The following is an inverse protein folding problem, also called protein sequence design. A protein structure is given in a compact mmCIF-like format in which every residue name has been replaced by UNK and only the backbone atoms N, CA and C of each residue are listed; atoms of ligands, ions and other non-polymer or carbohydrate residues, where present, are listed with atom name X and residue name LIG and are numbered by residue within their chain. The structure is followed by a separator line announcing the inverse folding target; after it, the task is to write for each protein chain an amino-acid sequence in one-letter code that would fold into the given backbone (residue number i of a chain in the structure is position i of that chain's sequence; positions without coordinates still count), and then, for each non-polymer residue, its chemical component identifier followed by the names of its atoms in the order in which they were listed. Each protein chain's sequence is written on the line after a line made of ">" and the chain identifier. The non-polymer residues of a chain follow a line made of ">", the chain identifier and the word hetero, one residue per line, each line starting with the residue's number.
data_IF_172528212095
#
_entry.id   IF_172528212095
#
_cell.length_a   1.000
_cell.length_b   1.000
_cell.length_c   1.000
_cell.angle_alpha   90.00
_cell.angle_beta   90.00
_cell.angle_gamma   90.00
#
_symmetry.space_group_name_H-M   'P 1'
#
loop_
_entity.id
_entity.type
_entity.pdbx_description
1 polymer ?
#
# COMPACT_ATOMS: atom_id res chain seq x y z
N UNK A 1 -9.39 -20.43 19.34
CA UNK A 1 -9.07 -19.16 19.63
C UNK A 1 -10.25 -17.99 18.74
N UNK A 2 -11.01 -17.24 19.44
CA UNK A 2 -11.98 -16.31 18.22
C UNK A 2 -11.23 -14.83 17.98
N UNK A 3 -11.16 -14.35 16.52
CA UNK A 3 -10.91 -13.31 15.99
C UNK A 3 -12.16 -12.59 15.63
N UNK A 4 -12.29 -11.52 15.54
CA UNK A 4 -13.33 -10.93 14.69
C UNK A 4 -12.98 -11.07 13.53
N UNK A 5 -13.61 -11.21 12.34
CA UNK A 5 -13.69 -11.28 10.73
C UNK A 5 -14.15 -10.02 10.60
N UNK A 6 -13.59 -9.00 9.58
CA UNK A 6 -14.68 -7.91 9.02
C UNK A 6 -15.36 -8.13 7.98
N UNK A 7 -14.92 -9.83 7.13
CA UNK A 7 -15.98 -9.87 5.87
C UNK A 7 -17.18 -10.24 6.40
N UNK A 8 -17.01 -11.07 7.49
CA UNK A 8 -18.17 -11.57 8.01
C UNK A 8 -18.82 -10.99 9.05
N UNK A 9 -18.05 -10.12 9.44
CA UNK A 9 -18.74 -8.95 10.59
C UNK A 9 -19.03 -9.78 12.21
N UNK A 10 -18.29 -10.72 11.86
CA UNK A 10 -18.87 -11.64 13.74
C UNK A 10 -17.22 -11.91 14.02
N UNK A 11 -17.53 -12.39 15.50
CA UNK A 11 -16.16 -13.52 15.91
C UNK A 11 -16.07 -14.73 15.75
N UNK A 12 -15.29 -14.80 15.27
CA UNK A 12 -15.31 -16.79 14.22
C UNK A 12 -14.16 -17.23 15.07
N UNK A 13 -14.04 -18.62 15.06
CA UNK A 13 -12.70 -19.56 15.26
C UNK A 13 -11.99 -19.38 14.03
N UNK A 14 -10.46 -18.75 14.74
CA UNK A 14 -9.42 -18.64 13.80
C UNK A 14 -8.59 -19.81 13.64
N UNK A 15 -8.82 -20.52 12.33
CA UNK A 15 -7.87 -21.62 11.51
C UNK A 15 -7.26 -21.15 10.60
N UNK A 16 -5.85 -21.28 10.60
CA UNK A 16 -5.06 -20.72 9.57
C UNK A 16 -5.21 -21.71 8.94
N UNK A 17 -4.30 -21.18 7.71
CA UNK A 17 -4.71 -21.52 6.32
C UNK A 17 -3.45 -22.93 6.46
N UNK A 18 -2.23 -23.01 7.32
CA UNK A 18 -1.44 -24.20 7.49
C UNK A 18 -1.21 -24.44 8.55
N UNK A 19 -1.85 -25.81 8.94
CA UNK A 19 -1.84 -26.24 9.90
C UNK A 19 -0.35 -25.56 10.80
N UNK A 20 -0.40 -25.17 11.68
CA UNK A 20 0.96 -24.77 12.89
C UNK A 20 1.34 -23.49 11.92
N UNK A 21 1.24 -22.89 11.02
CA UNK A 21 1.54 -21.66 10.74
C UNK A 21 0.59 -20.50 10.68
N UNK A 22 0.56 -19.54 10.74
CA UNK A 22 0.34 -18.46 10.35
C UNK A 22 0.95 -17.13 9.45
N UNK A 23 0.62 -16.81 8.45
CA UNK A 23 1.08 -16.03 7.39
C UNK A 23 0.58 -14.78 8.06
N UNK A 24 1.53 -13.89 8.28
CA UNK A 24 0.77 -12.35 8.94
C UNK A 24 1.57 -11.33 7.69
N UNK A 25 0.18 -10.41 7.15
CA UNK A 25 1.02 -9.49 6.79
C UNK A 25 0.51 -7.94 7.42
N UNK A 26 1.08 -7.25 8.10
CA UNK A 26 1.14 -5.84 8.48
C UNK A 26 1.45 -4.93 6.83
N UNK A 27 0.31 -3.49 7.62
CA UNK A 27 0.87 -2.56 6.48
C UNK A 27 1.96 -1.99 7.29
N UNK A 28 3.39 -1.30 6.68
CA UNK A 28 4.36 -0.57 7.48
C UNK A 28 3.99 1.00 7.15
N UNK A 29 4.61 1.71 7.86
CA UNK A 29 4.55 2.98 7.47
C UNK A 29 4.89 3.58 6.49
N UNK A 30 4.35 4.89 5.79
CA UNK A 30 5.04 5.91 4.46
C UNK A 30 6.56 6.60 5.36
N UNK A 31 7.21 6.53 5.19
CA UNK A 31 8.68 7.33 5.23
C UNK A 31 9.19 8.43 5.20
N UNK A 32 7.68 9.18 4.67
CA UNK A 32 8.56 10.56 4.70
C UNK A 32 8.24 11.75 5.96
N UNK A 33 7.89 11.43 7.27
CA UNK A 33 8.20 11.66 8.55
C UNK A 33 8.00 10.84 9.46
N UNK A 34 7.98 11.19 10.82
CA UNK A 34 8.05 10.36 12.31
C UNK A 34 6.49 10.15 12.56
N UNK A 35 6.41 8.80 12.95
CA UNK A 35 5.60 8.13 13.08
C UNK A 35 5.02 8.61 14.59
N UNK A 36 3.96 9.08 14.71
CA UNK A 36 2.99 9.61 16.05
C UNK A 36 2.48 8.50 16.63
N UNK A 37 1.96 8.63 17.73
CA UNK A 37 1.25 7.66 18.45
C UNK A 37 0.06 7.20 17.97
N UNK A 38 -0.41 7.61 17.39
CA UNK A 38 -1.40 7.06 16.63
C UNK A 38 -1.30 5.95 15.69
N UNK A 39 -0.31 6.41 14.38
CA UNK A 39 0.24 5.16 14.23
C UNK A 39 0.93 4.02 14.80
N UNK A 40 1.51 4.64 15.69
CA UNK A 40 2.34 3.24 16.63
C UNK A 40 1.47 2.91 17.46
N UNK A 41 -0.16 3.14 17.75
CA UNK A 41 -1.39 2.26 18.41
C UNK A 41 -1.61 0.87 17.42
N UNK A 42 -1.35 1.36 16.42
CA UNK A 42 -1.83 0.34 15.08
C UNK A 42 -0.80 -0.86 14.87
N UNK A 43 0.51 -0.74 15.27
CA UNK A 43 2.12 -1.78 15.02
C UNK A 43 1.90 -1.99 16.66
N UNK A 44 1.67 -1.79 17.30
CA UNK A 44 1.23 -2.08 19.22
C UNK A 44 0.33 -3.39 18.77
N UNK A 45 -0.73 -3.22 18.60
CA UNK A 45 -2.38 -3.78 18.13
C UNK A 45 -1.56 -5.45 17.49
N UNK A 46 -0.75 -5.17 16.33
CA UNK A 46 -0.66 -5.75 15.55
C UNK A 46 0.62 -6.84 16.00
N UNK A 47 1.47 -6.29 16.68
CA UNK A 47 2.62 -7.11 17.59
C UNK A 47 1.53 -8.01 18.68
N UNK A 48 0.93 -7.19 19.51
CA UNK A 48 -0.05 -8.26 20.65
C UNK A 48 -0.29 -9.50 19.72
N UNK A 49 -0.76 -8.87 18.71
CA UNK A 49 -1.41 -10.27 18.02
C UNK A 49 -1.09 -11.16 17.44
N UNK A 50 0.11 -10.54 17.20
CA UNK A 50 1.52 -12.14 16.93
C UNK A 50 2.33 -12.44 18.06
N UNK A 51 2.70 -12.03 19.01
CA UNK A 51 2.88 -12.39 20.23
C UNK A 51 2.15 -13.48 20.71
N UNK A 52 0.43 -12.59 20.79
CA UNK A 52 -0.14 -14.04 21.88
C UNK A 52 -0.87 -15.40 20.24
N UNK A 53 -0.69 -15.15 18.88
CA UNK A 53 -0.49 -16.57 18.34
C UNK A 53 0.73 -17.23 18.78
N UNK A 54 1.75 -16.49 18.68
CA UNK A 54 2.82 -17.53 19.27
C UNK A 54 2.86 -18.24 20.69
N UNK A 55 2.35 -17.50 22.03
CA UNK A 55 1.81 -17.68 22.68
C UNK A 55 1.01 -19.06 22.78
N UNK A 56 0.21 -18.99 21.95
CA UNK A 56 -0.65 -20.29 21.74
C UNK A 56 -0.45 -21.47 20.66
N UNK A 57 1.00 -21.19 20.82
CA UNK A 57 1.53 -22.72 20.10
C UNK A 57 1.61 -22.50 18.18
N UNK A 58 1.22 -21.22 17.49
CA UNK A 58 1.65 -21.63 16.47
C UNK A 58 3.00 -20.94 15.80
N UNK A 59 2.94 -21.16 14.44
CA UNK A 59 4.50 -20.76 13.96
C UNK A 59 3.98 -19.30 13.31
N UNK A 60 4.66 -18.38 13.52
CA UNK A 60 3.63 -16.96 13.06
C UNK A 60 5.12 -16.30 11.88
N UNK A 61 4.51 -16.28 10.46
CA UNK A 61 5.61 -15.34 10.10
C UNK A 61 5.21 -13.85 9.47
N UNK A 62 5.74 -12.85 10.05
CA UNK A 62 5.25 -11.93 9.53
C UNK A 62 5.62 -11.18 8.63
N UNK A 63 5.59 -10.41 7.76
CA UNK A 63 5.64 -9.52 6.69
C UNK A 63 5.24 -8.05 6.77
N UNK A 64 5.68 -7.51 6.47
CA UNK A 64 5.59 -5.35 6.85
C UNK A 64 6.43 -4.84 5.01
N UNK A 65 5.95 -4.56 4.64
CA UNK A 65 6.36 -3.55 3.27
C UNK A 65 6.93 -2.06 3.98
N UNK A 66 7.74 -1.50 3.50
CA UNK A 66 8.04 0.09 3.79
C UNK A 66 7.69 0.42 2.60
N UNK A 67 6.65 1.91 2.86
CA UNK A 67 6.44 2.63 1.43
C UNK A 67 7.86 4.19 1.17
N UNK A 68 8.54 3.71 0.96
CA UNK A 68 9.57 4.21 0.55
C UNK A 68 9.62 4.98 -0.67
N UNK A 69 8.44 5.43 -1.30
CA UNK A 69 8.46 5.81 -2.67
C UNK A 69 6.74 5.97 -2.69
N UNK A 70 6.81 6.78 -3.95
CA UNK A 70 5.43 7.50 -4.59
C UNK A 70 4.39 7.27 -3.55
N UNK A 71 3.64 8.06 -2.71
CA UNK A 71 2.70 8.48 -1.73
C UNK A 71 2.08 9.77 -2.07
N UNK A 72 1.02 9.94 -2.87
CA UNK A 72 0.13 11.20 -3.22
C UNK A 72 -0.25 12.00 -1.66
N UNK A 73 -0.16 13.19 -1.56
CA UNK A 73 -1.08 13.82 -0.57
C UNK A 73 -2.45 13.64 -0.63
N UNK A 74 -3.37 13.32 -1.93
CA UNK A 74 -4.27 12.99 -1.88
C UNK A 74 -5.11 11.51 -2.49
N UNK A 75 -6.06 11.23 -1.67
CA UNK A 75 -6.66 10.08 -2.24
C UNK A 75 -6.92 9.91 -3.74
N UNK A 76 -6.98 10.89 -4.81
CA UNK A 76 -7.50 10.67 -5.75
C UNK A 76 -6.36 11.16 -7.10
N UNK A 77 -5.33 10.32 -7.10
CA UNK A 77 -4.27 10.58 -8.11
C UNK A 77 -3.72 11.96 -8.13
N UNK A 78 -4.10 12.72 -7.82
CA UNK A 78 -3.57 14.18 -7.85
C UNK A 78 -2.76 15.50 -7.24
N UNK A 79 -2.36 14.98 -5.63
CA UNK A 79 -1.60 15.79 -4.64
C UNK A 79 -0.37 15.71 -5.25
N UNK A 80 0.74 16.46 -4.32
CA UNK A 80 1.67 16.41 -4.55
C UNK A 80 2.47 15.22 -4.20
N UNK A 81 3.51 14.69 -4.02
CA UNK A 81 4.23 13.79 -3.22
C UNK A 81 5.10 14.02 -1.66
N UNK A 82 4.15 13.50 -1.39
CA UNK A 82 5.00 13.15 0.36
C UNK A 82 6.61 13.07 0.32
N UNK A 83 7.17 12.38 -0.21
CA UNK A 83 8.24 11.94 -0.01
C UNK A 83 9.19 13.24 -1.47
N UNK A 84 8.64 13.42 -1.95
CA UNK A 84 9.53 14.94 -2.68
C UNK A 84 8.96 16.08 -1.65
N UNK A 85 8.17 16.49 -1.04
CA UNK A 85 7.44 17.19 -0.54
C UNK A 85 8.82 17.22 1.02
N UNK A 86 9.21 16.09 1.71
CA UNK A 86 9.97 15.77 2.85
C UNK A 86 11.42 16.26 2.56
N UNK A 87 11.62 15.54 1.05
CA UNK A 87 12.85 15.89 0.73
C UNK A 87 13.66 17.39 0.70
N UNK A 88 12.47 18.01 -0.20
CA UNK A 88 12.43 19.33 -0.61
C UNK A 88 12.94 20.29 0.89
N UNK A 89 12.14 19.99 1.91
CA UNK A 89 12.36 20.53 3.38
C UNK A 89 12.97 19.97 3.88
N UNK A 90 13.93 18.96 3.83
CA UNK A 90 15.01 18.73 4.91
C UNK A 90 16.38 18.77 3.74
N UNK A 91 16.40 19.72 2.51
CA UNK A 91 17.39 19.54 1.64
C UNK A 91 17.84 18.18 1.58
N UNK A 92 17.41 16.95 1.17
CA UNK A 92 17.66 15.48 1.17
C UNK A 92 17.07 14.91 -0.44
N UNK A 93 17.83 14.02 -0.48
CA UNK A 93 17.04 13.04 -1.62
C UNK A 93 16.16 12.57 -1.22
N UNK A 94 14.91 11.74 -1.34
CA UNK A 94 14.02 10.98 -1.44
C UNK A 94 14.36 9.87 -0.73
N UNK A 95 15.55 8.77 -1.49
CA UNK A 95 15.82 7.94 -0.29
C UNK A 95 16.86 8.29 0.89
N UNK A 96 17.50 9.23 0.59
CA UNK A 96 17.83 9.65 2.80
C UNK A 96 16.59 9.97 3.47
N UNK A 97 15.49 10.58 3.06
CA UNK A 97 14.88 10.43 3.63
C UNK A 97 14.06 9.33 4.30
N UNK A 98 13.60 8.09 2.92
CA UNK A 98 13.06 7.43 3.23
C UNK A 98 14.09 6.38 4.37
N UNK A 99 15.50 6.36 3.93
CA UNK A 99 16.42 5.92 5.00
C UNK A 99 16.14 6.25 6.11
N UNK A 100 16.57 7.54 6.68
CA UNK A 100 16.16 8.67 8.28
C UNK A 100 15.05 7.73 8.51
N UNK A 101 13.77 7.74 8.04
CA UNK A 101 12.58 7.37 8.99
C UNK A 101 12.50 6.13 9.11
N UNK A 102 12.51 5.37 8.09
CA UNK A 102 12.64 3.95 8.74
C UNK A 102 13.46 3.66 9.47
N UNK A 103 14.42 4.28 10.17
CA UNK A 103 15.57 3.64 10.94
C UNK A 103 15.08 4.40 12.18
N UNK A 104 13.88 5.62 11.99
CA UNK A 104 13.63 6.24 13.45
C UNK A 104 12.57 5.59 13.64
N UNK A 105 11.91 5.30 12.78
CA UNK A 105 10.41 4.19 13.09
C UNK A 105 10.88 2.74 13.65
N UNK A 106 12.08 1.84 13.01
CA UNK A 106 11.64 0.67 14.12
C UNK A 106 12.80 1.14 15.66
N UNK A 107 13.37 1.91 15.42
CA UNK A 107 14.02 3.05 16.69
C UNK A 107 12.91 2.85 17.21
N UNK A 108 12.14 3.63 17.48
CA UNK A 108 10.70 3.83 18.35
C UNK A 108 9.82 2.69 18.19
N UNK A 109 9.82 1.54 17.71
CA UNK A 109 9.30 0.42 17.30
C UNK A 109 10.31 -0.43 18.73
N UNK A 110 11.73 -0.34 18.87
CA UNK A 110 12.03 -0.91 19.57
C UNK A 110 11.97 -0.50 21.25
N UNK A 111 11.71 0.98 20.90
CA UNK A 111 11.67 1.38 22.23
C UNK A 111 10.07 1.25 23.03
N UNK A 112 9.53 1.23 22.60
CA UNK A 112 7.93 -0.13 22.95
C UNK A 112 8.26 -1.07 22.73
N UNK A 113 8.78 -2.01 22.79
CA UNK A 113 9.05 -3.47 22.92
C UNK A 113 8.50 -3.90 21.47
N UNK A 114 8.16 -3.24 20.42
CA UNK A 114 7.53 -4.01 19.35
C UNK A 114 8.60 -4.81 18.79
N UNK A 115 8.07 -6.31 18.44
CA UNK A 115 9.04 -6.78 17.50
C UNK A 115 9.00 -6.70 16.22
N UNK A 116 10.18 -6.80 15.25
CA UNK A 116 10.60 -6.54 13.77
C UNK A 116 9.79 -7.47 13.45
N UNK A 117 9.43 -7.28 12.16
CA UNK A 117 8.28 -8.84 11.69
C UNK A 117 9.67 -9.32 10.94
N UNK A 118 9.28 -10.71 10.64
CA UNK A 118 10.45 -11.98 10.15
C UNK A 118 11.13 -10.95 8.78
N UNK A 119 9.96 -10.13 7.83
CA UNK A 119 10.59 -9.75 6.76
C UNK A 119 10.11 -8.52 6.56
N UNK A 120 10.94 -7.46 6.46
CA UNK A 120 10.41 -6.24 5.95
C UNK A 120 10.81 -5.64 4.64
N UNK A 121 9.96 -5.28 3.69
CA UNK A 121 10.82 -5.25 2.29
C UNK A 121 9.88 -3.94 1.75
N UNK A 122 11.05 -2.84 1.71
CA UNK A 122 10.76 -1.24 0.81
C UNK A 122 10.02 -1.88 -0.82
N UNK A 123 9.03 -1.08 -0.52
CA UNK A 123 8.78 -0.81 -2.28
C UNK A 123 9.58 -0.83 -3.13
N UNK A 124 10.13 -0.10 -2.84
CA UNK A 124 11.54 -0.27 -4.40
C UNK A 124 12.54 -1.10 -4.74
N UNK A 125 12.25 -2.22 -3.61
CA UNK A 125 12.87 -3.28 -3.78
C UNK A 125 11.95 -4.40 -4.85
N UNK A 126 10.74 -3.74 -4.59
CA UNK A 126 10.02 -4.66 -5.49
C UNK A 126 9.10 -4.38 -6.95
N UNK A 127 9.78 -3.54 -7.95
CA UNK A 127 9.39 -2.88 -8.64
C UNK A 127 9.77 -3.88 -9.89
N UNK A 128 10.66 -4.87 -9.98
CA UNK A 128 10.40 -5.74 -10.83
C UNK A 128 8.93 -7.01 -10.95
N UNK A 129 8.74 -7.66 -9.25
CA UNK A 129 7.56 -7.89 -9.39
C UNK A 129 6.25 -7.13 -9.22
N UNK A 130 6.53 -5.76 -9.60
CA UNK A 130 5.10 -5.07 -10.18
C UNK A 130 5.35 -5.29 -11.19
N UNK A 131 5.94 -4.84 -11.87
CA UNK A 131 5.78 -4.71 -13.43
C UNK A 131 5.12 -6.47 -13.85
N UNK A 132 6.17 -7.15 -12.98
CA UNK A 132 5.52 -8.18 -13.90
C UNK A 132 4.41 -8.62 -13.25
N UNK A 133 3.60 -8.35 -12.00
CA UNK A 133 2.22 -8.83 -11.86
C UNK A 133 1.21 -7.09 -12.85
N UNK A 134 1.56 -6.53 -13.16
CA UNK A 134 0.90 -5.39 -14.03
C UNK A 134 1.08 -6.66 -15.21
N UNK A 135 2.25 -6.32 -15.79
CA UNK A 135 1.49 -7.35 -17.29
C UNK A 135 1.22 -8.97 -16.84
N UNK A 136 1.00 -9.52 -16.01
CA UNK A 136 -0.11 -10.46 -15.80
C UNK A 136 -1.17 -10.21 -15.91
N UNK A 137 -1.69 -8.53 -15.25
CA UNK A 137 -2.85 -8.57 -15.19
C UNK A 137 -3.47 -7.45 -16.25
N UNK A 138 -2.49 -7.40 -17.30
CA UNK A 138 -3.11 -7.01 -18.87
C UNK A 138 -3.19 -8.30 -19.28
N UNK A 139 -2.43 -9.19 -19.59
CA UNK A 139 -2.44 -10.11 -20.12
C UNK A 139 -3.93 -11.30 -19.88
N UNK A 140 -4.40 -10.58 -18.97
CA UNK A 140 -5.33 -11.31 -18.12
C UNK A 140 -6.81 -10.76 -18.30
N UNK A 141 -7.08 -9.64 -18.91
CA UNK A 141 -7.62 -8.42 -19.11
C UNK A 141 -8.10 -7.88 -18.03
N UNK A 142 -7.45 -7.77 -16.97
CA UNK A 142 -8.26 -7.21 -15.54
C UNK A 142 -7.43 -5.59 -15.59
N UNK A 143 -6.82 -5.12 -16.37
CA UNK A 143 -6.28 -4.19 -16.61
C UNK A 143 -6.35 -3.39 -18.12
N UNK A 144 -5.93 -1.93 -17.95
CA UNK A 144 -6.10 -1.48 -19.29
C UNK A 144 -5.08 -0.18 -19.60
N UNK A 145 -4.30 0.02 -20.81
CA UNK A 145 -3.31 1.01 -20.84
C UNK A 145 -4.48 2.33 -21.25
N UNK A 146 -4.25 3.52 -20.34
CA UNK A 146 -4.71 4.46 -20.83
C UNK A 146 -4.77 5.86 -20.83
N UNK A 147 -4.47 6.95 -21.40
CA UNK A 147 -3.38 8.22 -21.60
C UNK A 147 -2.12 7.95 -20.87
N UNK A 148 -1.53 6.91 -21.06
CA UNK A 148 -0.16 6.46 -20.61
C UNK A 148 0.27 6.31 -19.52
N UNK A 149 -1.17 6.05 -18.60
CA UNK A 149 -0.94 5.09 -17.35
C UNK A 149 -1.81 3.89 -17.63
N UNK A 150 -1.00 2.90 -16.50
CA UNK A 150 -2.31 1.66 -16.55
C UNK A 150 -2.97 1.67 -15.28
N UNK A 151 -4.40 0.87 -15.69
CA UNK A 151 -5.40 1.25 -14.95
C UNK A 151 -5.57 -0.36 -14.70
N UNK A 152 -6.61 -0.68 -13.05
CA UNK A 152 -7.08 -2.06 -13.07
C UNK A 152 -8.51 -1.76 -13.38
N UNK A 153 -9.06 -2.50 -13.86
CA UNK A 153 -10.34 -2.72 -14.63
C UNK A 153 -11.32 -3.30 -13.45
N UNK A 154 -12.00 -2.75 -12.77
CA UNK A 154 -13.06 -2.90 -11.92
C UNK A 154 -14.22 -4.25 -12.12
N UNK A 155 -14.58 -3.29 -13.18
CA UNK A 155 -15.79 -4.01 -13.96
C UNK A 155 -15.32 -5.55 -14.03
N UNK A 156 -14.63 -6.01 -14.10
CA UNK A 156 -14.07 -7.50 -14.05
C UNK A 156 -13.83 -8.07 -13.35
N UNK A 157 -14.29 -7.48 -11.82
CA UNK A 157 -14.45 -8.29 -10.45
C UNK A 157 -16.36 -8.47 -10.19
N UNK A 158 -16.76 -9.55 -10.37
CA UNK A 158 -18.10 -9.55 -10.34
C UNK A 158 -18.16 -9.43 -8.53
N UNK A 159 -17.45 -9.11 -7.56
CA UNK A 159 -17.25 -8.78 -6.15
C UNK A 159 -16.34 -7.75 -5.53
N UNK A 160 -16.59 -6.54 -6.57
CA UNK A 160 -15.26 -5.69 -5.86
C UNK A 160 -15.51 -5.18 -4.68
N UNK A 161 -16.34 -5.00 -4.25
CA UNK A 161 -17.15 -4.05 -2.50
C UNK A 161 -17.33 -5.10 -1.89
N UNK A 162 -16.63 -6.17 -1.13
CA UNK A 162 -16.53 -7.08 -0.67
C UNK A 162 -16.74 -7.03 0.90
N UNK A 163 -16.28 -5.54 1.13
CA UNK A 163 -16.06 -5.28 2.62
C UNK A 163 -17.55 -3.89 3.08
N UNK A 164 -17.75 -3.86 1.77
CA UNK A 164 -18.89 -2.45 2.31
C UNK A 164 -19.92 -2.39 1.01
N UNK A 165 -20.89 -2.13 1.88
CA UNK A 165 -22.95 -2.36 0.91
C UNK A 165 -22.48 -1.38 0.59
N UNK A 166 -21.87 -0.49 -0.10
CA UNK A 166 -21.43 0.76 -1.37
C UNK A 166 -22.02 0.32 -2.80
N UNK A 167 -22.82 0.76 -3.19
CA UNK A 167 -23.26 0.58 -4.83
C UNK A 167 -22.41 1.51 -5.11
N UNK A 168 -22.23 1.61 -6.28
CA UNK A 168 -21.43 2.13 -7.12
C UNK A 168 -21.71 3.63 -7.46
N UNK A 169 -23.46 4.02 -6.83
CA UNK A 169 -23.54 5.01 -6.94
C UNK A 169 -23.73 6.20 -5.93
N UNK A 170 -23.19 4.84 -4.97
CA UNK A 170 -23.03 5.86 -3.28
C UNK A 170 -21.36 6.31 -3.47
N UNK A 171 -20.63 5.84 -4.24
CA UNK A 171 -19.28 7.08 -4.36
C UNK A 171 -19.33 7.69 -4.98
N UNK A 172 -19.86 9.17 -4.01
CA UNK A 172 -19.77 10.43 -4.24
C UNK A 172 -18.09 11.11 -4.98
N UNK A 173 -17.63 10.98 -5.82
CA UNK A 173 -17.03 11.14 -6.62
C UNK A 173 -16.56 12.48 -5.94
N UNK A 174 -15.57 13.22 -5.17
CA UNK A 174 -15.36 14.77 -5.07
C UNK A 174 -15.62 15.10 -3.91
N UNK A 175 -16.19 14.07 -2.75
CA UNK A 175 -16.06 14.23 -1.45
C UNK A 175 -15.06 15.73 -0.49
N UNK A 176 -13.71 15.67 -1.51
CA UNK A 176 -12.93 16.50 -1.03
C UNK A 176 -12.67 17.57 -2.01
N UNK A 177 -12.77 18.87 -1.60
CA UNK A 177 -12.72 20.01 -2.57
C UNK A 177 -11.22 19.72 -3.39
N UNK A 178 -11.32 19.91 -4.62
CA UNK A 178 -10.42 19.46 -5.75
C UNK A 178 -9.68 18.21 -5.88
N UNK A 179 -10.60 17.64 -6.56
CA UNK A 179 -10.93 15.98 -6.73
C UNK A 179 -11.37 16.16 -8.29
N UNK A 180 -10.23 16.30 -9.31
CA UNK A 180 -10.43 16.31 -10.70
C UNK A 180 -10.93 14.81 -10.96
N UNK A 181 -11.38 14.60 -11.80
CA UNK A 181 -11.95 12.84 -12.36
C UNK A 181 -10.81 12.97 -13.55
N UNK A 182 -10.53 11.38 -13.37
CA UNK A 182 -9.18 11.54 -14.49
C UNK A 182 -10.20 10.62 -15.47
N UNK A 183 -10.47 11.42 -16.39
CA UNK A 183 -11.23 11.17 -17.62
C UNK A 183 -10.34 10.06 -18.59
N UNK A 184 -9.38 9.41 -18.19
CA UNK A 184 -8.81 8.32 -18.83
C UNK A 184 -9.56 6.74 -18.24
N UNK A 185 -9.87 6.83 -16.67
CA UNK A 185 -11.21 6.19 -16.17
C UNK A 185 -12.30 5.40 -16.97
N UNK A 186 -12.49 3.80 -16.99
CA UNK A 186 -13.15 3.36 -18.06
C UNK A 186 -14.83 3.29 -17.14
N UNK A 187 -14.41 3.05 -15.61
CA UNK A 187 -15.34 3.31 -14.36
C UNK A 187 -15.04 3.99 -13.24
N UNK A 188 -15.53 4.77 -12.68
CA UNK A 188 -15.50 5.48 -11.51
C UNK A 188 -14.45 4.58 -10.61
N UNK A 189 -14.85 3.55 -9.96
CA UNK A 189 -13.50 2.98 -9.36
C UNK A 189 -12.52 2.53 -9.69
N UNK A 190 -12.38 2.44 -11.21
CA UNK A 190 -10.82 1.98 -11.28
C UNK A 190 -10.01 3.02 -11.04
N UNK A 191 -8.55 2.24 -10.91
CA UNK A 191 -7.24 2.74 -10.15
C UNK A 191 -6.54 2.80 -10.62
N UNK A 192 -5.25 3.60 -10.34
CA UNK A 192 -4.07 3.37 -11.16
C UNK A 192 -3.03 2.58 -10.46
N UNK A 193 -2.70 1.35 -11.73
CA UNK A 193 -1.90 0.24 -10.96
C UNK A 193 0.01 0.96 -11.41
N UNK A 194 0.20 1.71 -12.89
CA UNK A 194 1.04 2.32 -13.13
C UNK A 194 1.28 3.75 -13.87
N UNK A 195 1.92 4.53 -12.84
CA UNK A 195 1.60 6.24 -13.19
C UNK A 195 2.94 6.05 -14.22
N UNK A 196 2.74 6.35 -15.59
CA UNK A 196 3.81 6.82 -16.40
C UNK A 196 4.17 8.31 -16.66
N UNK A 197 2.80 8.65 -16.74
CA UNK A 197 2.70 10.48 -16.96
C UNK A 197 2.21 11.16 -15.37
N UNK A 198 3.34 11.53 -14.95
CA UNK A 198 2.77 12.78 -13.61
C UNK A 198 2.32 13.94 -14.31
N UNK A 199 1.86 14.72 -13.68
CA UNK A 199 1.62 16.33 -13.64
C UNK A 199 2.74 16.98 -13.15
N UNK A 200 3.59 16.06 -12.40
CA UNK A 200 4.73 16.67 -11.47
C UNK A 200 6.18 16.46 -12.28
N UNK A 201 6.92 17.46 -12.99
CA UNK A 201 7.73 17.35 -13.99
C UNK A 201 9.06 17.16 -12.92
N UNK A 202 9.06 17.37 -11.38
CA UNK A 202 10.30 17.20 -10.84
C UNK A 202 10.81 15.72 -9.77
N UNK A 203 10.07 15.18 -10.46
CA UNK A 203 10.43 13.60 -9.61
C UNK A 203 11.43 13.15 -9.79
N UNK A 204 12.78 12.57 -8.87
CA UNK A 204 13.71 12.00 -8.34
C UNK A 204 13.74 10.44 -8.87
N UNK A 205 12.90 9.94 -8.50
CA UNK A 205 12.97 8.79 -8.89
C UNK A 205 12.11 8.00 -10.49
N UNK A 206 13.00 7.12 -10.86
CA UNK A 206 11.92 6.65 -12.24
C UNK A 206 12.59 5.32 -12.66
N UNK A 207 11.92 4.63 -12.85
CA UNK A 207 11.71 3.12 -13.50
C UNK A 207 11.98 3.05 -14.99
N UNK A 208 12.39 2.34 -15.58
CA UNK A 208 11.82 1.49 -16.93
C UNK A 208 10.66 0.72 -17.09
N UNK A 209 10.10 1.04 -17.82
CA UNK A 209 9.01 -0.42 -17.74
C UNK A 209 8.19 -0.27 -19.25
N UNK A 210 7.87 -1.58 -19.23
CA UNK A 210 6.91 -1.96 -21.08
C UNK A 210 6.08 -0.66 -21.53
N UNK A 211 5.61 -0.01 -20.53
CA UNK A 211 4.66 1.47 -20.90
C UNK A 211 5.25 2.57 -20.68
N UNK A 212 6.66 2.70 -20.54
CA UNK A 212 7.10 4.12 -20.33
C UNK A 212 8.36 3.44 -18.90
N UNK A 213 8.45 4.93 -19.00
CA UNK A 213 9.73 5.76 -17.58
C UNK A 213 8.14 5.98 -16.43
N UNK A 214 7.95 5.02 -15.65
CA UNK A 214 7.36 5.30 -14.08
C UNK A 214 8.14 6.23 -13.10
N UNK A 215 7.25 7.26 -13.22
CA UNK A 215 7.42 8.59 -12.15
C UNK A 215 7.60 8.15 -11.04
N UNK A 216 5.95 7.18 -10.34
CA UNK A 216 5.73 6.52 -9.35
C UNK A 216 5.20 4.92 -9.42
N UNK A 217 5.62 3.97 -8.37
CA UNK A 217 4.67 3.26 -8.29
C UNK A 217 3.50 3.96 -7.54
N UNK A 218 2.71 4.13 -8.12
CA UNK A 218 1.44 4.23 -7.38
C UNK A 218 0.90 3.55 -6.49
N UNK A 219 -0.51 3.54 -5.53
CA UNK A 219 -1.02 2.63 -4.35
C UNK A 219 -0.67 1.01 -4.72
N UNK A 220 -0.77 0.68 -6.13
CA UNK A 220 -0.35 -0.44 -6.37
C UNK A 220 0.81 -1.31 -5.44
N UNK A 221 1.47 -0.52 -4.62
CA UNK A 221 2.62 -1.17 -3.77
C UNK A 221 1.99 -2.68 -2.64
N UNK A 222 0.55 -1.61 -1.89
CA UNK A 222 0.26 -2.45 -1.29
C UNK A 222 -0.82 -3.41 -1.37
N UNK A 223 -1.06 -3.59 -2.88
CA UNK A 223 -1.82 -4.70 -3.30
C UNK A 223 -1.01 -5.76 -4.00
N UNK A 224 0.57 -5.48 -4.16
CA UNK A 224 1.35 -6.91 -4.97
C UNK A 224 2.22 -7.14 -3.37
N UNK A 225 1.79 -6.81 -2.05
CA UNK A 225 2.03 -7.39 -0.78
C UNK A 225 1.24 -7.89 -0.30
N UNK A 226 -0.18 -8.28 -1.05
CA UNK A 226 -1.19 -8.99 -0.55
C UNK A 226 -1.45 -9.78 -1.22
#
# INVERSE_FOLDING_TARGET
>A
MQLYNSLSHKKEEFVPNHPGLVKMYTCGPTVYHFAHIGNLRTYIMEDVLEKYLRYSGYRVKRVMNITDVGHLSSDADTGEDKMLKGAKREHKTVMEIAKYYTDAFFEDCRKLNIKTPDVVEPATACIPEFIKLVEGLLEKGYAYVAGGNVYFDTSKLEKYYVFNDHKEDDLAVGVREGVEEDQNKRNKADFVLWFTKSKFEDQELKWDSPWGWATQAGTSSAAAFR
#
